data_IF_352849138097
#
_entry.id   IF_352849138097
#
_cell.length_a   1.000
_cell.length_b   1.000
_cell.length_c   1.000
_cell.angle_alpha   90.00
_cell.angle_beta   90.00
_cell.angle_gamma   90.00
#
_symmetry.space_group_name_H-M   'P 1'
#
loop_
_entity.id
_entity.type
_entity.pdbx_description
1 polymer ?
#
# COMPACT_ATOMS: atom_id res chain seq x y z
N UNK A 1 8.08 -4.56 -14.76
CA UNK A 1 6.51 -5.28 -14.80
C UNK A 1 5.70 -3.99 -13.91
N UNK A 2 4.85 -3.68 -13.83
CA UNK A 2 3.84 -3.00 -13.32
C UNK A 2 2.26 -3.17 -13.47
N UNK A 3 1.48 -3.45 -11.93
CA UNK A 3 0.11 -3.32 -12.11
C UNK A 3 -0.28 -2.33 -11.59
N UNK A 4 -1.89 -2.11 -12.59
CA UNK A 4 -2.46 -0.65 -12.02
C UNK A 4 -3.54 -0.56 -11.69
N UNK A 5 -4.07 0.64 -11.08
CA UNK A 5 -5.42 0.81 -10.49
C UNK A 5 -6.11 2.24 -10.70
N UNK A 6 -6.98 2.21 -11.05
CA UNK A 6 -7.46 3.96 -11.20
C UNK A 6 -8.80 4.04 -9.92
N UNK A 7 -8.45 4.69 -9.30
CA UNK A 7 -9.22 4.68 -8.25
C UNK A 7 -9.90 5.70 -7.94
N UNK A 8 -11.34 5.77 -7.24
CA UNK A 8 -12.22 6.66 -7.26
C UNK A 8 -12.38 7.77 -6.10
N UNK A 9 -11.01 7.80 -5.92
CA UNK A 9 -10.86 8.30 -4.18
C UNK A 9 -10.19 9.90 -4.43
N UNK A 10 -10.01 10.58 -3.82
CA UNK A 10 -8.79 11.91 -3.50
C UNK A 10 -7.16 10.86 -3.45
N UNK A 11 -5.85 11.21 -3.75
CA UNK A 11 -5.27 10.54 -3.83
C UNK A 11 -4.54 10.68 -2.54
N UNK A 12 -5.09 11.61 -1.20
CA UNK A 12 -4.52 11.65 -0.32
C UNK A 12 -4.89 10.22 0.68
N UNK A 13 -6.38 10.20 0.69
CA UNK A 13 -7.46 8.96 1.19
C UNK A 13 -6.55 7.78 0.72
N UNK A 14 -5.82 7.65 -0.53
CA UNK A 14 -5.72 6.25 -1.15
C UNK A 14 -4.11 6.15 -0.57
N UNK A 15 -3.53 7.16 -0.66
CA UNK A 15 -2.13 7.34 0.27
C UNK A 15 -2.14 7.13 2.17
N UNK A 16 -3.17 7.26 2.60
CA UNK A 16 -3.51 7.23 3.96
C UNK A 16 -3.63 5.64 4.33
N UNK A 17 -4.26 4.93 3.06
CA UNK A 17 -4.38 3.61 3.45
C UNK A 17 -3.10 2.52 2.98
N UNK A 18 -2.00 2.96 1.96
CA UNK A 18 -1.34 2.55 1.38
C UNK A 18 -0.09 2.79 2.44
N UNK A 19 0.08 3.44 3.21
CA UNK A 19 1.23 4.11 4.08
C UNK A 19 0.96 3.97 5.65
N UNK A 20 -0.56 3.39 5.96
CA UNK A 20 -1.07 3.00 6.90
C UNK A 20 -0.67 1.10 7.14
N UNK A 21 0.62 0.91 8.21
CA UNK A 21 1.03 -0.15 8.53
C UNK A 21 -0.44 -0.91 9.28
N UNK A 22 -1.08 -0.67 9.75
CA UNK A 22 -2.33 -1.21 10.40
C UNK A 22 -3.11 -1.54 9.47
N UNK A 23 -3.39 -1.31 8.06
CA UNK A 23 -3.99 -1.84 6.84
C UNK A 23 -3.38 -2.47 6.19
N UNK A 24 -2.02 -2.68 6.38
CA UNK A 24 -1.22 -3.94 5.69
C UNK A 24 -1.68 -5.04 5.66
N UNK A 25 -1.72 -5.66 6.74
CA UNK A 25 -2.36 -7.15 6.38
C UNK A 25 -4.14 -7.69 5.78
N UNK A 26 -4.44 -6.06 5.85
CA UNK A 26 -6.24 -5.41 5.37
C UNK A 26 -5.80 -5.97 3.71
N UNK A 27 -5.39 -5.27 3.19
CA UNK A 27 -5.18 -5.22 1.75
C UNK A 27 -3.81 -6.45 1.16
N UNK A 28 -2.96 -5.96 1.89
CA UNK A 28 -1.76 -7.26 1.45
C UNK A 28 -2.06 -8.93 2.09
N UNK A 29 -2.04 -9.60 0.81
CA UNK A 29 -2.32 -10.53 0.93
C UNK A 29 -1.43 -11.27 1.56
N UNK A 30 0.04 -10.86 1.24
CA UNK A 30 0.97 -11.60 1.37
C UNK A 30 1.50 -11.20 2.84
N UNK A 31 0.93 -10.59 3.60
CA UNK A 31 1.31 -9.92 4.78
C UNK A 31 -0.04 -9.82 5.79
N UNK A 32 0.29 -10.96 6.76
CA UNK A 32 -0.51 -11.39 7.95
C UNK A 32 -0.52 -10.60 9.46
N UNK A 33 0.18 -10.06 9.70
CA UNK A 33 0.75 -9.30 10.95
C UNK A 33 1.87 -8.11 10.67
N UNK A 34 2.08 -7.27 11.06
CA UNK A 34 3.10 -6.24 11.02
C UNK A 34 3.81 -6.04 12.57
N UNK A 35 4.80 -5.67 12.74
CA UNK A 35 5.28 -5.07 13.92
C UNK A 35 7.05 -4.41 13.44
N UNK A 36 5.93 -3.04 13.96
CA UNK A 36 7.14 -2.18 13.52
C UNK A 36 6.55 -0.84 14.75
N UNK A 37 7.86 -0.05 15.20
CA UNK A 37 7.44 0.93 15.83
C UNK A 37 6.50 2.24 15.78
N UNK A 38 5.97 2.72 14.53
CA UNK A 38 5.12 3.47 13.58
C UNK A 38 4.06 2.74 13.10
N UNK A 39 2.88 3.55 13.47
CA UNK A 39 2.02 3.18 12.65
C UNK A 39 1.91 4.08 11.05
N UNK A 40 2.56 4.43 10.48
CA UNK A 40 2.51 5.27 8.89
C UNK A 40 4.06 5.42 9.19
N UNK A 41 4.71 4.76 7.86
CA UNK A 41 6.18 4.80 7.51
C UNK A 41 6.29 6.28 6.54
N UNK A 42 7.82 6.09 7.11
CA UNK A 42 8.63 6.89 6.47
C UNK A 42 10.18 6.71 6.20
N UNK A 43 10.66 7.18 5.94
CA UNK A 43 12.15 6.60 5.23
C UNK A 43 13.08 6.54 5.93
N UNK A 44 13.15 5.13 6.35
CA UNK A 44 14.31 4.51 6.83
C UNK A 44 13.71 3.79 8.07
N UNK A 45 12.13 3.62 8.04
CA UNK A 45 11.73 3.12 9.26
C UNK A 45 11.99 1.23 8.61
N UNK A 46 12.13 0.76 9.91
CA UNK A 46 12.51 -0.92 10.05
C UNK A 46 11.21 -1.34 10.75
N UNK A 47 11.37 -2.75 10.14
CA UNK A 47 10.04 -3.33 11.24
C UNK A 47 10.41 -4.85 10.41
N UNK A 48 9.35 -5.52 10.93
CA UNK A 48 8.84 -6.92 10.56
C UNK A 48 7.48 -7.20 10.16
N UNK A 49 7.86 -7.95 9.09
CA UNK A 49 6.08 -8.88 8.85
C UNK A 49 6.10 -10.26 8.95
N UNK A 50 4.67 -10.58 9.37
CA UNK A 50 4.73 -11.79 8.82
C UNK A 50 3.74 -12.28 8.13
N UNK A 51 4.43 -13.54 6.76
CA UNK A 51 3.64 -13.66 5.50
C UNK A 51 2.64 -14.67 5.70
N UNK A 52 2.36 -14.82 4.75
CA UNK A 52 0.94 -15.41 4.58
C UNK A 52 1.36 -17.28 5.04
N UNK A 53 2.73 -17.43 5.10
CA UNK A 53 3.54 -18.86 5.51
C UNK A 53 3.69 -18.79 6.85
N UNK A 54 3.45 -17.44 7.52
CA UNK A 54 3.65 -17.79 9.20
C UNK A 54 4.96 -17.33 8.86
N UNK A 55 6.20 -16.60 8.45
CA UNK A 55 7.28 -16.75 8.62
C UNK A 55 7.34 -15.32 9.20
N UNK A 56 8.18 -15.13 10.35
CA UNK A 56 8.57 -13.28 10.24
C UNK A 56 9.93 -13.13 9.40
N UNK A 57 9.40 -11.91 8.68
CA UNK A 57 10.54 -11.50 8.18
C UNK A 57 10.87 -9.99 8.18
N UNK A 58 11.75 -9.12 7.80
CA UNK A 58 12.49 -8.07 8.40
C UNK A 58 12.13 -7.03 6.62
N UNK A 59 11.41 -5.63 7.14
CA UNK A 59 11.49 -4.93 6.25
C UNK A 59 11.95 -3.60 6.60
N UNK A 60 12.13 -2.99 5.34
CA UNK A 60 12.82 -1.61 5.67
C UNK A 60 12.57 -0.84 4.93
N UNK A 61 11.96 0.40 4.78
CA UNK A 61 11.66 1.49 3.96
C UNK A 61 12.58 2.29 3.49
N UNK A 62 13.30 2.12 2.07
CA UNK A 62 14.07 2.50 1.49
C UNK A 62 14.21 4.30 1.17
N UNK A 63 12.80 4.49 0.49
CA UNK A 63 12.03 6.32 -0.04
C UNK A 63 11.07 5.91 0.43
N UNK A 64 10.24 7.52 0.73
CA UNK A 64 9.32 7.50 0.92
C UNK A 64 9.14 9.19 0.57
N UNK A 65 8.49 9.28 -0.54
CA UNK A 65 7.84 10.64 -1.12
C UNK A 65 6.44 11.25 -0.87
N UNK A 66 5.85 11.60 0.27
CA UNK A 66 4.44 11.81 0.70
C UNK A 66 3.94 12.92 -0.63
N UNK A 67 3.14 12.51 -1.38
CA UNK A 67 2.00 11.55 -1.44
C UNK A 67 1.86 10.43 -2.02
N UNK A 68 3.30 10.35 -3.21
CA UNK A 68 3.09 9.94 -4.07
C UNK A 68 3.80 8.18 -4.31
N UNK A 69 4.97 8.62 -3.45
CA UNK A 69 5.94 6.83 -3.72
C UNK A 69 6.58 6.64 -2.37
N UNK A 70 6.89 5.25 -2.74
CA UNK A 70 7.37 4.82 -1.50
C UNK A 70 7.89 2.95 -1.75
N UNK A 71 8.93 3.20 -1.14
CA UNK A 71 9.98 1.88 -1.88
C UNK A 71 10.00 1.23 -0.14
N UNK A 72 10.60 -0.41 -0.56
CA UNK A 72 11.14 -1.05 0.18
C UNK A 72 11.97 -2.08 0.21
N UNK A 73 12.40 -2.91 1.31
CA UNK A 73 13.12 -3.97 1.28
C UNK A 73 12.64 -4.29 2.31
N UNK A 74 12.68 -6.08 1.38
CA UNK A 74 12.47 -7.27 2.32
C UNK A 74 13.37 -8.16 2.52
N UNK A 75 13.33 -9.03 3.61
CA UNK A 75 14.71 -9.31 3.74
C UNK A 75 16.16 -9.31 2.77
N UNK A 76 16.21 -7.93 2.95
CA UNK A 76 17.42 -7.43 2.43
C UNK A 76 17.05 -6.94 0.99
N UNK A 77 16.45 -7.37 0.04
CA UNK A 77 16.03 -7.52 -1.29
C UNK A 77 14.81 -6.42 -1.49
N UNK A 78 15.41 -5.75 -2.86
CA UNK A 78 14.43 -4.84 -3.02
C UNK A 78 12.87 -5.54 -3.37
N UNK A 79 12.00 -4.80 -2.93
CA UNK A 79 10.42 -5.46 -3.42
C UNK A 79 9.80 -4.59 -4.13
N UNK A 80 8.21 -4.65 -4.10
CA UNK A 80 7.38 -3.37 -4.74
C UNK A 80 7.75 -2.28 -4.84
N UNK A 81 7.61 -1.81 -5.83
CA UNK A 81 7.08 -0.24 -5.74
C UNK A 81 5.98 0.17 -5.29
N UNK A 82 5.41 1.26 -4.89
CA UNK A 82 4.41 2.16 -4.81
C UNK A 82 4.34 3.36 -5.43
N UNK A 83 3.14 3.81 -6.10
CA UNK A 83 3.72 5.19 -6.81
C UNK A 83 1.72 5.55 -7.00
N UNK A 84 1.70 6.40 -7.04
CA UNK A 84 0.42 7.23 -6.87
C UNK A 84 0.42 8.53 -7.80
N UNK A 85 -0.73 8.34 -8.77
CA UNK A 85 -0.39 9.91 -9.54
C UNK A 85 -1.83 10.29 -9.66
N UNK A 86 -2.12 11.61 -9.47
CA UNK A 86 -3.24 12.33 -9.66
C UNK A 86 -3.85 12.66 -11.02
N UNK A 87 -5.12 12.25 -10.88
CA UNK A 87 -5.58 12.34 -12.22
C UNK A 87 -6.79 13.49 -12.24
N UNK A 88 -7.45 13.38 -11.16
CA UNK A 88 -8.54 14.60 -10.54
C UNK A 88 -8.30 14.90 -9.30
N UNK A 89 -9.25 16.01 -8.81
CA UNK A 89 -9.48 16.63 -7.63
C UNK A 89 -10.06 15.13 -6.25
N UNK A 90 -10.57 14.28 -7.31
CA UNK A 90 -11.22 12.97 -6.87
C UNK A 90 -11.06 11.67 -7.21
N UNK A 91 -9.90 11.47 -8.27
CA UNK A 91 -9.57 10.56 -8.60
C UNK A 91 -7.85 9.82 -8.64
N UNK A 92 -7.53 9.22 -8.52
CA UNK A 92 -6.43 8.76 -8.75
C UNK A 92 -5.60 7.18 -9.30
N UNK A 93 -4.52 7.15 -9.66
CA UNK A 93 -3.88 5.72 -10.45
C UNK A 93 -3.06 4.91 -9.32
N UNK A 94 -3.03 4.32 -8.92
CA UNK A 94 -2.20 3.13 -8.05
C UNK A 94 -1.56 2.54 -8.99
N UNK A 95 -0.10 2.64 -8.88
CA UNK A 95 1.02 1.68 -9.19
C UNK A 95 2.03 1.05 -8.88
N UNK A 96 1.73 -0.25 -8.58
CA UNK A 96 2.47 -0.87 -8.02
C UNK A 96 3.98 -1.38 -9.39
N UNK A 97 4.93 -1.05 -8.79
CA UNK A 97 6.27 -1.43 -9.84
C UNK A 97 6.71 -2.72 -8.66
N UNK A 98 6.89 -3.71 -9.79
CA UNK A 98 7.47 -4.93 -9.37
C UNK A 98 9.09 -5.48 -10.57
N UNK A 99 9.86 -5.37 -9.11
CA UNK A 99 11.23 -5.65 -9.49
C UNK A 99 11.67 -6.70 -10.49
N UNK A 100 11.19 -7.36 -10.62
CA UNK A 100 11.01 -8.97 -11.94
C UNK A 100 9.53 -9.21 -12.40
N UNK A 101 9.89 -9.59 -13.59
CA UNK A 101 8.35 -9.85 -13.76
C UNK A 101 8.16 -11.92 -13.30
N UNK A 102 7.06 -11.34 -12.54
CA UNK A 102 6.63 -13.29 -11.95
C UNK A 102 5.05 -12.96 -12.35
N UNK A 103 4.98 -13.62 -12.57
CA UNK A 103 3.27 -13.70 -12.77
C UNK A 103 2.30 -14.01 -11.62
N UNK A 104 2.68 -14.98 -11.04
CA UNK A 104 2.07 -14.99 -9.66
C UNK A 104 1.65 -13.62 -8.37
N UNK A 105 2.95 -13.00 -8.59
CA UNK A 105 3.01 -12.04 -7.78
C UNK A 105 2.14 -10.99 -8.32
N UNK A 106 1.94 -10.72 -9.38
CA UNK A 106 1.35 -9.91 -10.28
C UNK A 106 -0.03 -10.06 -9.72
N UNK A 107 -0.50 -10.91 -9.73
CA UNK A 107 -2.19 -11.78 -9.19
C UNK A 107 -2.13 -10.81 -7.83
N UNK A 108 -1.11 -11.05 -6.79
CA UNK A 108 -1.07 -10.77 -5.72
C UNK A 108 -1.38 -9.00 -5.15
N UNK A 109 -0.48 -8.44 -6.17
CA UNK A 109 -0.58 -6.98 -6.51
C UNK A 109 -2.03 -6.71 -6.79
N UNK A 110 -2.23 -7.22 -8.35
CA UNK A 110 -3.91 -6.81 -8.26
C UNK A 110 -5.02 -6.77 -7.19
N UNK A 111 -4.87 -8.48 -6.50
CA UNK A 111 -5.58 -8.02 -5.33
C UNK A 111 -5.52 -6.56 -4.21
N UNK A 112 -4.39 -6.99 -4.27
CA UNK A 112 -3.76 -5.54 -2.84
C UNK A 112 -4.34 -4.13 -3.88
N UNK A 113 -4.33 -4.12 -4.93
CA UNK A 113 -4.64 -2.89 -5.73
C UNK A 113 -6.50 -2.69 -5.38
N UNK A 114 -7.26 -3.63 -5.65
CA UNK A 114 -8.76 -3.64 -5.39
C UNK A 114 -8.66 -3.91 -4.45
N UNK A 115 -7.89 -4.48 -3.12
CA UNK A 115 -8.36 -3.86 -1.99
C UNK A 115 -8.38 -2.50 -0.94
N UNK A 116 -6.69 -2.21 -1.68
CA UNK A 116 -7.16 -0.58 -1.30
C UNK A 116 -7.55 0.23 -1.95
N UNK A 117 -8.64 -0.04 -3.18
CA UNK A 117 -9.71 0.94 -3.58
C UNK A 117 -10.38 1.01 -2.80
N UNK A 118 -10.68 -0.11 -2.27
CA UNK A 118 -12.25 -0.84 -1.63
C UNK A 118 -11.96 0.18 0.10
N UNK A 119 -10.98 0.39 0.37
CA UNK A 119 -11.12 0.77 1.94
C UNK A 119 -10.64 2.15 1.66
N UNK A 120 -10.36 2.84 0.45
CA UNK A 120 -10.00 4.42 0.56
C UNK A 120 -11.61 4.84 0.34
N UNK A 121 -12.58 4.19 -0.71
CA UNK A 121 -13.81 4.10 -1.17
C UNK A 121 -14.62 4.23 0.29
N UNK A 122 -14.53 3.01 0.97
CA UNK A 122 -15.11 3.21 2.18
C UNK A 122 -14.71 4.26 3.13
N UNK A 123 -13.32 4.74 3.23
CA UNK A 123 -13.30 6.00 4.45
C UNK A 123 -14.22 7.05 3.70
N UNK A 124 -13.66 7.33 2.49
CA UNK A 124 -14.71 7.91 2.04
C UNK A 124 -16.07 8.25 2.34
N UNK A 125 -16.69 7.37 2.35
CA UNK A 125 -18.26 7.33 2.66
C UNK A 125 -18.53 7.69 3.87
N UNK A 126 -17.73 7.31 4.56
CA UNK A 126 -17.35 7.07 6.00
C UNK A 126 -17.11 8.95 6.52
N UNK A 127 -16.39 9.24 5.90
CA UNK A 127 -16.19 10.88 6.05
C UNK A 127 -17.27 11.60 5.42
N UNK A 128 -18.02 11.08 4.40
CA UNK A 128 -19.62 11.87 4.08
C UNK A 128 -20.62 11.83 4.90
N UNK A 129 -20.57 10.58 5.60
CA UNK A 129 -21.46 10.58 6.39
C UNK A 129 -21.80 11.20 7.64
N UNK A 130 -20.33 11.08 8.07
CA UNK A 130 -20.10 12.37 9.30
C UNK A 130 -20.21 13.92 8.86
N UNK A 131 -20.24 14.08 7.73
CA UNK A 131 -20.14 15.42 7.42
C UNK A 131 -22.07 15.84 7.13
N UNK A 132 -22.45 14.91 7.76
CA UNK A 132 -23.92 14.81 7.20
C UNK A 132 -24.81 15.16 8.48
N UNK A 133 -24.22 14.79 9.23
CA UNK A 133 -24.68 14.77 10.73
C UNK A 133 -24.27 16.38 11.57
#
# INVERSE_FOLDING_TARGET
MQVTKIINAPLEKVWDVLTDTWQWPVWGPSVTLVDCPQRYIYSGLQGRIKTALGLWVTFEITSCEAPVSWDWKVSGLAATGHRLKKLTDSSCELIFELPFVAFPYALICRQAANRIARLALDKQRDGSIKTRI
#
